data_IF_916805428131
#
_entry.id   IF_916805428131
#
_cell.length_a   1.000
_cell.length_b   1.000
_cell.length_c   1.000
_cell.angle_alpha   90.00
_cell.angle_beta   90.00
_cell.angle_gamma   90.00
#
_symmetry.space_group_name_H-M   'P 1'
#
loop_
_entity.id
_entity.type
_entity.pdbx_description
1 polymer ?
#
# COMPACT_ATOMS: atom_id res chain seq x y z
N UNK A 1 25.50 -0.08 10.89
CA UNK A 1 24.57 -0.94 10.32
C UNK A 1 23.05 -0.39 10.19
N UNK A 2 22.68 -0.19 11.43
CA UNK A 2 21.42 0.58 11.83
C UNK A 2 20.94 1.42 10.84
N UNK A 3 21.89 2.37 9.72
CA UNK A 3 21.56 3.33 9.44
C UNK A 3 20.98 3.31 7.90
N UNK A 4 21.06 1.90 7.61
CA UNK A 4 21.08 1.43 6.16
C UNK A 4 19.59 1.22 6.04
N UNK A 5 19.22 0.38 7.21
CA UNK A 5 17.91 -0.11 7.16
C UNK A 5 16.89 1.22 7.79
N UNK A 6 17.40 2.20 8.65
CA UNK A 6 16.39 3.59 8.54
C UNK A 6 16.64 4.01 7.44
N UNK A 7 17.55 4.49 6.84
CA UNK A 7 17.60 4.69 5.53
C UNK A 7 16.33 4.35 3.99
N UNK A 8 16.12 2.68 4.49
CA UNK A 8 15.51 2.07 3.23
C UNK A 8 13.88 1.94 4.25
N UNK A 9 13.80 2.27 5.48
CA UNK A 9 12.74 2.52 6.01
C UNK A 9 11.77 3.42 5.68
N UNK A 10 12.54 4.82 5.69
CA UNK A 10 12.05 6.24 5.11
C UNK A 10 12.06 6.12 3.56
N UNK A 11 12.95 5.60 2.40
CA UNK A 11 12.41 5.81 1.91
C UNK A 11 11.53 4.74 0.83
N UNK A 12 10.43 3.55 1.54
CA UNK A 12 9.52 3.01 1.98
C UNK A 12 8.29 3.90 2.17
N UNK A 13 8.70 5.02 2.87
CA UNK A 13 7.33 5.64 3.97
C UNK A 13 7.39 6.76 2.51
N UNK A 14 8.52 7.15 2.22
CA UNK A 14 8.18 7.97 0.81
C UNK A 14 7.16 7.48 -0.16
N UNK A 15 7.61 6.28 -0.27
CA UNK A 15 7.11 5.42 -1.75
C UNK A 15 5.58 5.16 -1.08
N UNK A 16 5.61 4.91 -0.02
CA UNK A 16 3.55 4.93 0.65
C UNK A 16 3.02 6.04 0.48
N UNK A 17 3.74 7.14 0.98
CA UNK A 17 3.34 8.51 0.28
C UNK A 17 2.57 8.98 -1.18
N UNK A 18 3.82 8.59 -1.81
CA UNK A 18 3.53 8.53 -2.93
C UNK A 18 2.26 7.66 -3.83
N UNK A 19 2.16 6.33 -3.70
CA UNK A 19 1.38 5.25 -3.56
C UNK A 19 0.25 5.85 -3.15
N UNK A 20 -0.44 6.57 -1.77
CA UNK A 20 -1.39 6.82 -1.12
C UNK A 20 -2.04 7.89 -2.31
N UNK A 21 -1.34 8.94 -2.39
CA UNK A 21 -1.61 10.08 -3.54
C UNK A 21 -2.16 9.54 -4.38
N UNK A 22 -1.78 8.59 -5.21
CA UNK A 22 -1.88 7.88 -6.85
C UNK A 22 -3.23 7.23 -6.49
N UNK A 23 -3.60 6.27 -5.41
CA UNK A 23 -4.52 5.50 -4.94
C UNK A 23 -5.68 6.63 -4.41
N UNK A 24 -5.34 8.31 -4.52
CA UNK A 24 -6.50 9.38 -4.14
C UNK A 24 -6.48 9.67 -5.83
N UNK A 25 -5.92 9.56 -6.61
CA UNK A 25 -6.32 10.32 -8.21
C UNK A 25 -6.61 9.36 -8.96
N UNK A 26 -5.89 8.04 -8.81
CA UNK A 26 -6.87 6.87 -10.25
C UNK A 26 -8.21 6.64 -9.75
N UNK A 27 -8.97 5.94 -10.74
CA UNK A 27 -10.10 5.76 -11.12
C UNK A 27 -10.03 4.39 -10.06
N UNK A 28 -10.50 3.48 -9.63
CA UNK A 28 -10.46 2.14 -9.32
C UNK A 28 -10.39 1.27 -9.92
N UNK A 29 -10.70 1.39 -11.07
CA UNK A 29 -10.26 0.47 -12.10
C UNK A 29 -8.96 0.34 -13.10
N UNK A 30 -8.03 1.66 -12.57
CA UNK A 30 -6.92 1.86 -13.56
C UNK A 30 -5.98 0.60 -13.09
N UNK A 31 -5.13 0.03 -14.02
CA UNK A 31 -4.23 -0.91 -14.19
C UNK A 31 -2.85 -0.46 -13.00
N UNK A 32 -2.76 0.70 -12.86
CA UNK A 32 -1.59 0.87 -11.84
C UNK A 32 -2.53 1.26 -10.10
N UNK A 33 -3.33 0.99 -10.29
CA UNK A 33 -4.10 0.54 -8.99
C UNK A 33 -3.54 -1.26 -8.56
N UNK A 34 -3.48 -2.10 -9.57
CA UNK A 34 -2.99 -3.16 -9.09
C UNK A 34 -1.73 -3.13 -8.84
N UNK A 35 -1.70 -2.67 -9.21
CA UNK A 35 0.43 -2.73 -9.47
C UNK A 35 0.47 -2.08 -8.26
N UNK A 36 0.10 -0.65 -7.53
CA UNK A 36 0.05 -0.39 -5.91
C UNK A 36 -0.10 -1.25 -5.29
N UNK A 37 -1.25 -2.10 -4.96
CA UNK A 37 -2.06 -3.08 -4.42
C UNK A 37 -0.89 -4.48 -4.25
N UNK A 38 -0.50 -4.58 -5.21
CA UNK A 38 0.70 -5.89 -5.14
C UNK A 38 1.74 -5.39 -4.39
N UNK A 39 2.33 -4.31 -4.97
CA UNK A 39 3.79 -4.10 -4.55
C UNK A 39 3.23 -3.57 -2.71
N UNK A 40 2.39 -3.34 -2.08
CA UNK A 40 2.12 -3.00 -1.04
C UNK A 40 1.59 -4.63 -0.39
N UNK A 41 1.46 -5.21 -0.95
CA UNK A 41 0.84 -6.64 -0.71
C UNK A 41 2.52 -7.68 -0.27
N UNK A 42 2.91 -7.32 -0.66
CA UNK A 42 4.45 -7.81 -0.80
C UNK A 42 5.67 -7.34 -0.17
N UNK A 43 5.66 -5.89 0.18
CA UNK A 43 6.51 -5.16 0.61
C UNK A 43 6.36 -4.24 2.11
N UNK A 44 4.92 -4.50 2.71
CA UNK A 44 4.71 -3.57 3.52
C UNK A 44 4.88 -4.37 4.73
N UNK A 45 5.10 -5.85 4.60
CA UNK A 45 5.27 -6.98 5.62
C UNK A 45 6.78 -6.58 6.44
N UNK A 46 7.58 -6.74 5.19
CA UNK A 46 9.05 -6.35 5.45
C UNK A 46 9.66 -4.97 6.67
N UNK A 47 8.64 -3.70 6.34
CA UNK A 47 8.88 -3.03 7.43
C UNK A 47 7.85 -2.23 7.88
N UNK A 48 7.06 -3.58 8.78
CA UNK A 48 6.26 -3.77 10.18
C UNK A 48 5.07 -2.96 10.34
N UNK A 49 4.91 -3.02 8.41
CA UNK A 49 2.99 -2.17 8.18
C UNK A 49 2.06 -3.33 8.17
N UNK A 50 1.89 -4.16 8.87
CA UNK A 50 1.46 -5.63 9.22
C UNK A 50 0.12 -5.57 8.31
N UNK A 51 -0.72 -4.40 8.87
CA UNK A 51 -2.15 -4.35 8.99
C UNK A 51 -2.36 -3.51 7.31
N UNK A 52 -1.56 -2.75 6.57
CA UNK A 52 -1.58 -2.38 5.08
C UNK A 52 -0.87 -3.69 4.36
N UNK A 53 -0.16 -4.50 4.85
CA UNK A 53 0.19 -5.74 4.15
C UNK A 53 -1.10 -6.94 3.72
N UNK A 54 -1.60 -6.89 4.97
CA UNK A 54 -2.59 -7.79 4.94
C UNK A 54 -3.81 -7.02 4.22
N UNK A 55 -4.52 -6.29 4.14
CA UNK A 55 -5.38 -5.90 3.62
C UNK A 55 -5.19 -5.25 1.95
N UNK A 56 -3.60 -5.16 1.17
CA UNK A 56 -3.23 -4.94 0.37
C UNK A 56 -3.17 -6.47 -0.24
N UNK A 57 -2.93 -7.67 0.54
CA UNK A 57 -2.41 -9.44 0.14
C UNK A 57 -4.12 -9.65 -0.14
N UNK A 58 -5.21 -8.95 0.70
CA UNK A 58 -6.66 -9.59 0.00
C UNK A 58 -6.99 -9.00 -1.06
N UNK A 59 -6.54 -7.82 -1.25
CA UNK A 59 -7.16 -7.12 -2.40
C UNK A 59 -6.40 -7.37 -3.72
N UNK A 60 -5.06 -7.73 -3.67
CA UNK A 60 -3.81 -8.31 -4.98
C UNK A 60 -4.52 -10.06 -4.98
N UNK A 61 -5.43 -10.11 -4.02
CA UNK A 61 -5.99 -11.95 -4.21
C UNK A 61 -6.97 -12.09 -5.18
N UNK A 62 -7.63 -11.27 -4.83
CA UNK A 62 -9.03 -10.88 -5.84
C UNK A 62 -8.39 -10.58 -6.92
N UNK A 63 -7.84 -9.50 -7.21
CA UNK A 63 -7.41 -8.91 -8.68
C UNK A 63 -6.67 -9.64 -9.98
N UNK A 64 -6.00 -10.77 -9.03
CA UNK A 64 -5.27 -11.74 -9.96
C UNK A 64 -6.34 -12.70 -10.58
N UNK A 65 -7.80 -12.60 -9.70
CA UNK A 65 -8.78 -13.73 -9.97
C UNK A 65 -9.76 -13.01 -10.95
N UNK A 66 -9.14 -11.69 -11.59
CA UNK A 66 -10.18 -10.72 -12.16
C UNK A 66 -11.23 -10.00 -11.67
N UNK A 67 -11.09 -9.85 -10.25
CA UNK A 67 -12.08 -9.23 -9.50
C UNK A 67 -11.41 -7.81 -9.26
N UNK A 68 -12.58 -6.94 -9.69
CA UNK A 68 -12.03 -5.66 -9.50
C UNK A 68 -12.33 -5.18 -7.84
N UNK A 69 -11.16 -4.35 -7.59
CA UNK A 69 -11.18 -3.90 -5.70
C UNK A 69 -12.16 -3.00 -6.02
N UNK A 70 -13.35 -3.39 -5.09
CA UNK A 70 -14.36 -2.31 -4.34
C UNK A 70 -14.00 -0.69 -3.72
N UNK A 71 -14.45 0.49 -4.12
CA UNK A 71 -13.96 1.71 -3.53
C UNK A 71 -13.74 1.71 -1.98
N UNK A 72 -15.07 0.68 -1.52
CA UNK A 72 -14.32 0.37 0.11
C UNK A 72 -13.20 0.08 0.04
N UNK A 73 -12.76 -1.27 -0.21
CA UNK A 73 -11.63 -1.49 -0.29
C UNK A 73 -10.67 -1.01 -0.17
N UNK A 74 -10.84 -0.16 -1.53
CA UNK A 74 -9.57 1.28 -1.72
C UNK A 74 -9.23 2.02 -0.43
N UNK A 75 -10.49 2.10 -0.21
CA UNK A 75 -10.83 3.53 0.74
C UNK A 75 -10.15 2.77 2.23
N UNK A 76 -10.34 1.31 2.76
CA UNK A 76 -9.95 0.93 3.55
C UNK A 76 -8.64 0.57 3.90
N UNK A 77 -7.75 0.22 2.77
CA UNK A 77 -6.74 0.43 2.15
C UNK A 77 -5.68 1.91 2.21
N UNK A 78 -6.49 2.72 1.84
CA UNK A 78 -6.33 4.12 1.38
C UNK A 78 -5.99 4.56 3.11
N UNK A 79 -6.92 4.81 3.84
CA UNK A 79 -6.87 4.54 5.60
C UNK A 79 -5.72 4.16 6.16
N UNK A 80 -5.64 3.01 6.13
CA UNK A 80 -4.50 2.33 6.58
C UNK A 80 -3.42 2.25 6.26
N UNK A 81 -3.18 3.39 4.79
CA UNK A 81 -1.92 3.57 4.43
C UNK A 81 -1.54 5.07 5.41
N UNK A 82 -2.61 5.56 5.23
CA UNK A 82 -2.15 7.35 5.89
C UNK A 82 -2.04 6.82 7.23
N UNK A 83 -2.87 6.08 8.16
CA UNK A 83 -2.10 5.88 9.68
C UNK A 83 -0.85 5.08 9.63
N UNK A 84 -0.56 4.56 8.65
CA UNK A 84 1.13 4.40 8.68
C UNK A 84 2.12 5.04 8.79
N UNK A 85 1.36 6.17 8.17
CA UNK A 85 2.82 7.44 7.37
C UNK A 85 2.36 8.03 8.81
N UNK A 86 1.78 8.33 9.08
CA UNK A 86 1.42 9.24 10.84
C UNK A 86 1.95 8.90 11.58
N UNK A 87 2.04 7.54 11.81
CA UNK A 87 2.96 6.52 13.30
C UNK A 87 4.34 7.28 13.02
N UNK A 88 4.91 7.26 11.96
CA UNK A 88 6.88 7.58 12.19
C UNK A 88 6.74 9.16 11.49
N UNK A 89 6.34 9.80 11.31
CA UNK A 89 6.89 11.34 11.56
C UNK A 89 6.21 11.56 13.62
#
# INVERSE_FOLDING_TARGET
MTDFLEALRAQFIDRCRADLARLEALPEDDDEVTSIVHRLAGAAGSFGFLQVSRIAAEIDLRTRNGIRPSGRELDDLKASLGKAIDRID
#
